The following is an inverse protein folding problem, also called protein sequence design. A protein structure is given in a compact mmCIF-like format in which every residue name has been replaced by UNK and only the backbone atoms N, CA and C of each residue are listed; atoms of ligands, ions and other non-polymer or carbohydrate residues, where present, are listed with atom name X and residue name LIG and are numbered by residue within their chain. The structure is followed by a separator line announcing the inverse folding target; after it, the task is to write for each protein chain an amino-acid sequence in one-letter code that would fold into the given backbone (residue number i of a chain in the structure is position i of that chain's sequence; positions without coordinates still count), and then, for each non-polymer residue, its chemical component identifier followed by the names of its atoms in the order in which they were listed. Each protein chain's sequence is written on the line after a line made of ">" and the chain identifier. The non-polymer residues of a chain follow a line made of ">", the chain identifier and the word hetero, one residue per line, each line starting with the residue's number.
data_IF_495803685793
#
_entry.id   IF_495803685793
#
_cell.length_a   1.000
_cell.length_b   1.000
_cell.length_c   1.000
_cell.angle_alpha   90.00
_cell.angle_beta   90.00
_cell.angle_gamma   90.00
#
_symmetry.space_group_name_H-M   'P 1'
#
loop_
_entity.id
_entity.type
_entity.pdbx_description
1 polymer ?
#
# COMPACT_ATOMS: atom_id res chain seq x y z
N UNK A 1 11.83 -14.03 -6.98
CA UNK A 1 13.24 -14.01 -6.55
C UNK A 1 13.57 -15.70 -6.81
N UNK A 2 13.33 -16.44 -6.33
CA UNK A 2 13.73 -17.78 -6.83
C UNK A 2 14.85 -17.81 -7.88
N UNK A 3 14.51 -17.57 -9.22
CA UNK A 3 15.55 -17.67 -10.49
C UNK A 3 16.78 -16.65 -9.95
N UNK A 4 16.73 -15.70 -9.34
CA UNK A 4 18.15 -14.84 -8.97
C UNK A 4 18.64 -15.71 -7.67
N UNK A 5 18.32 -16.30 -6.64
CA UNK A 5 19.08 -17.33 -5.43
C UNK A 5 18.95 -18.06 -6.24
N UNK A 6 18.61 -18.87 -7.23
CA UNK A 6 19.39 -20.31 -7.86
C UNK A 6 20.61 -20.00 -7.95
N UNK A 7 20.90 -18.62 -9.31
CA UNK A 7 22.10 -18.14 -9.74
C UNK A 7 22.88 -17.63 -9.07
N UNK A 8 22.81 -17.12 -7.94
CA UNK A 8 23.73 -16.97 -6.72
C UNK A 8 23.79 -17.73 -5.92
N UNK A 9 23.43 -18.95 -6.00
CA UNK A 9 23.74 -20.31 -5.50
C UNK A 9 24.45 -20.82 -6.07
N UNK A 10 24.65 -21.16 -7.49
CA UNK A 10 25.36 -21.40 -8.71
C UNK A 10 26.57 -20.96 -8.88
N UNK A 11 26.87 -19.35 -8.70
CA UNK A 11 27.94 -18.50 -8.40
C UNK A 11 28.69 -18.66 -7.01
N UNK A 12 27.94 -19.77 -6.07
CA UNK A 12 28.52 -19.99 -4.99
C UNK A 12 28.86 -18.07 -4.25
N UNK A 13 27.97 -17.27 -4.07
CA UNK A 13 27.72 -15.96 -3.50
C UNK A 13 26.92 -16.50 -2.38
N UNK A 14 27.13 -16.78 -1.36
CA UNK A 14 26.60 -16.92 -0.09
C UNK A 14 26.72 -15.94 0.75
N UNK A 15 27.37 -14.47 0.61
CA UNK A 15 27.01 -13.10 0.70
C UNK A 15 26.11 -13.11 -0.12
N UNK A 16 26.14 -12.71 -0.98
CA UNK A 16 24.63 -11.76 -1.52
C UNK A 16 23.37 -12.72 -1.33
N UNK A 17 23.38 -14.27 -0.96
CA UNK A 17 22.30 -14.93 -0.84
C UNK A 17 21.76 -14.50 0.43
N UNK A 18 22.74 -14.38 1.61
CA UNK A 18 22.45 -13.75 2.68
C UNK A 18 21.86 -12.20 3.14
N UNK A 19 21.91 -11.27 2.14
CA UNK A 19 21.94 -9.72 1.53
C UNK A 19 20.46 -10.07 1.02
N UNK A 20 19.97 -11.16 0.24
CA UNK A 20 18.80 -11.12 -0.70
C UNK A 20 17.49 -11.73 0.51
N UNK A 21 17.98 -12.32 1.17
CA UNK A 21 17.43 -12.96 2.13
C UNK A 21 16.69 -11.99 3.06
N UNK A 22 18.11 -11.43 3.61
CA UNK A 22 17.91 -10.45 5.19
C UNK A 22 17.14 -8.69 4.00
N UNK A 23 17.27 -8.56 2.80
CA UNK A 23 16.20 -7.64 2.38
C UNK A 23 14.55 -8.40 1.58
N UNK A 24 14.34 -9.34 1.56
CA UNK A 24 13.00 -9.85 1.70
C UNK A 24 12.42 -9.79 3.22
N UNK A 25 13.20 -10.64 3.74
CA UNK A 25 12.88 -10.74 5.17
C UNK A 25 12.49 -8.95 5.78
N UNK A 26 13.41 -8.13 5.33
CA UNK A 26 13.39 -6.77 5.84
C UNK A 26 12.46 -5.79 5.49
N UNK A 27 11.81 -6.64 3.87
CA UNK A 27 10.87 -5.86 3.13
C UNK A 27 9.57 -6.71 3.27
N UNK A 28 9.23 -8.17 4.01
CA UNK A 28 8.27 -8.20 4.75
C UNK A 28 7.88 -7.57 5.84
N UNK A 29 8.61 -7.11 6.66
CA UNK A 29 9.00 -6.29 7.84
C UNK A 29 8.38 -4.75 7.82
N UNK A 30 8.89 -4.34 6.37
CA UNK A 30 8.46 -2.49 5.85
C UNK A 30 7.21 -3.58 5.57
N UNK A 31 6.12 -2.45 6.07
CA UNK A 31 4.80 -2.13 5.11
C UNK A 31 4.74 -2.77 3.68
N UNK A 32 4.57 -3.27 2.82
CA UNK A 32 4.66 -3.25 1.32
C UNK A 32 4.14 -2.16 0.97
N UNK A 33 4.79 -1.35 -0.18
CA UNK A 33 4.95 0.15 0.12
C UNK A 33 3.08 0.46 -0.58
N UNK A 34 2.54 -0.61 -1.48
CA UNK A 34 1.13 -0.72 -1.24
C UNK A 34 0.00 -0.67 0.03
N UNK A 35 0.48 -0.82 0.83
CA UNK A 35 -0.21 -1.25 2.48
C UNK A 35 -0.65 0.56 2.99
N UNK A 36 0.65 1.35 2.76
CA UNK A 36 1.04 3.02 3.01
C UNK A 36 0.12 3.95 2.08
N UNK A 37 0.47 3.40 1.02
CA UNK A 37 -0.11 4.03 -0.30
C UNK A 37 -1.82 3.82 -0.20
N UNK A 38 -2.50 2.76 0.39
CA UNK A 38 -3.93 2.15 0.86
C UNK A 38 -4.30 2.70 2.20
N UNK A 39 -3.56 3.42 2.64
CA UNK A 39 -3.66 3.68 4.28
C UNK A 39 -4.01 5.38 3.75
N UNK A 40 -3.30 5.79 3.00
CA UNK A 40 -3.17 7.21 2.48
C UNK A 40 -4.50 7.45 1.62
N UNK A 41 -4.79 7.05 0.81
CA UNK A 41 -6.21 6.79 0.02
C UNK A 41 -7.64 6.42 0.62
N UNK A 42 -7.47 5.84 2.40
CA UNK A 42 -8.18 5.63 2.89
C UNK A 42 -8.77 6.70 3.70
N UNK A 43 -7.52 7.61 4.07
CA UNK A 43 -7.82 8.67 4.96
C UNK A 43 -8.41 9.88 4.17
N UNK A 44 -8.38 9.79 2.73
CA UNK A 44 -8.58 11.01 1.99
C UNK A 44 -10.22 10.61 1.72
N UNK A 45 -10.82 9.66 1.28
CA UNK A 45 -12.15 8.94 1.21
C UNK A 45 -12.98 9.03 2.73
N UNK A 46 -12.05 8.86 3.17
CA UNK A 46 -13.03 8.70 4.84
C UNK A 46 -12.89 10.41 5.24
N UNK A 47 -12.66 11.45 4.74
CA UNK A 47 -13.05 13.12 4.95
C UNK A 47 -13.76 13.05 4.13
N UNK A 48 -14.44 12.48 2.76
CA UNK A 48 -14.99 13.49 1.43
C UNK A 48 -16.35 12.17 1.61
N UNK A 49 -16.11 11.45 1.16
CA UNK A 49 -17.45 10.56 1.01
C UNK A 49 -18.77 10.62 1.88
N UNK A 50 -18.55 10.98 2.98
CA UNK A 50 -19.84 11.76 3.94
C UNK A 50 -21.06 10.48 3.98
N UNK A 51 -22.22 10.94 3.68
CA UNK A 51 -23.59 10.27 3.45
C UNK A 51 -23.56 9.19 2.44
N UNK A 52 -22.86 9.46 1.64
CA UNK A 52 -23.02 8.47 0.49
C UNK A 52 -22.05 7.01 0.50
N UNK A 53 -21.76 7.06 1.91
CA UNK A 53 -20.65 5.54 1.91
C UNK A 53 -21.79 4.74 2.10
N UNK A 54 -22.55 4.06 2.35
CA UNK A 54 -23.57 3.05 1.42
C UNK A 54 -23.62 2.91 0.19
N UNK A 55 -23.33 4.08 -0.92
CA UNK A 55 -23.24 3.70 -2.19
C UNK A 55 -21.40 3.14 -2.21
N UNK A 56 -20.84 3.74 -1.99
CA UNK A 56 -19.59 2.96 -2.15
C UNK A 56 -19.28 1.96 -1.22
N UNK A 57 -19.61 1.37 -0.33
CA UNK A 57 -19.79 0.22 0.13
C UNK A 57 -20.53 -1.24 -0.42
N UNK A 58 -21.81 -0.73 -0.93
CA UNK A 58 -22.03 -1.29 -2.18
C UNK A 58 -21.65 -1.55 -3.53
N UNK A 59 -20.34 -0.78 -3.75
CA UNK A 59 -19.62 -0.99 -5.12
C UNK A 59 -18.33 -1.71 -4.56
N UNK A 60 -18.11 -1.68 -3.39
CA UNK A 60 -17.45 -2.19 -3.00
C UNK A 60 -16.98 -3.52 -2.42
N UNK A 61 -18.53 -4.13 -2.69
CA UNK A 61 -19.12 -5.26 -2.73
C UNK A 61 -19.38 -5.98 -1.20
N UNK A 62 -19.47 -4.86 -0.15
CA UNK A 62 -19.58 -5.73 1.25
C UNK A 62 -21.54 -5.71 0.98
N UNK A 63 -21.35 -6.89 1.97
CA UNK A 63 -22.61 -6.96 1.69
C UNK A 63 -24.03 -6.49 2.54
N UNK A 64 -25.10 -5.97 2.44
CA UNK A 64 -25.86 -5.06 2.92
C UNK A 64 -26.54 -5.69 4.73
N UNK A 65 -26.21 -6.81 4.75
CA UNK A 65 -26.13 -7.45 6.10
C UNK A 65 -24.79 -6.58 6.85
N UNK A 66 -23.73 -6.74 6.26
CA UNK A 66 -22.40 -5.62 6.43
C UNK A 66 -22.54 -4.12 6.91
N UNK A 67 -23.40 -3.59 5.96
CA UNK A 67 -23.57 -2.62 5.93
C UNK A 67 -24.37 -1.93 7.03
N UNK A 68 -25.62 -2.44 7.42
CA UNK A 68 -26.76 -2.47 8.19
C UNK A 68 -26.18 -2.50 9.56
N UNK A 69 -25.02 -3.45 9.91
CA UNK A 69 -24.31 -3.32 11.23
C UNK A 69 -23.29 -2.75 11.00
N UNK A 70 -22.63 -1.68 10.19
CA UNK A 70 -22.18 -0.93 10.27
C UNK A 70 -22.21 0.69 11.00
N UNK A 71 -24.35 0.36 10.48
CA UNK A 71 -24.86 1.62 10.75
C UNK A 71 -25.45 1.85 12.01
N UNK A 72 -25.68 0.63 12.83
CA UNK A 72 -26.12 0.70 13.89
C UNK A 72 -25.23 0.97 15.00
N UNK A 73 -23.79 0.09 14.48
CA UNK A 73 -22.35 0.45 15.57
C UNK A 73 -21.76 1.82 15.80
N UNK A 74 -22.20 2.81 14.72
CA UNK A 74 -21.62 3.89 14.17
C UNK A 74 -22.79 5.08 13.76
N UNK A 75 -23.64 5.23 14.90
CA UNK A 75 -24.82 6.01 14.39
C UNK A 75 -24.46 7.54 14.48
N UNK A 76 -23.31 8.00 14.68
CA UNK A 76 -23.39 9.46 14.52
C UNK A 76 -21.90 10.01 13.72
N UNK A 77 -20.92 8.81 13.72
CA UNK A 77 -19.75 8.72 12.98
C UNK A 77 -19.40 8.59 11.59
N UNK A 78 -20.00 9.32 10.54
CA UNK A 78 -19.69 9.19 9.41
C UNK A 78 -18.48 8.39 8.61
N UNK A 79 -17.56 8.97 9.44
CA UNK A 79 -15.73 8.57 8.98
C UNK A 79 -15.79 7.33 9.47
N UNK A 80 -16.29 7.02 10.34
CA UNK A 80 -16.27 5.72 11.05
C UNK A 80 -16.77 4.64 10.10
N UNK A 81 -17.93 5.14 9.60
CA UNK A 81 -18.99 4.00 8.56
C UNK A 81 -17.88 3.71 7.29
N UNK A 82 -17.39 4.90 6.85
CA UNK A 82 -16.61 4.75 5.61
C UNK A 82 -15.29 3.67 6.02
N UNK A 83 -14.39 4.07 7.11
CA UNK A 83 -13.29 3.60 7.24
C UNK A 83 -13.68 2.13 7.83
N UNK A 84 -14.43 1.71 8.21
CA UNK A 84 -15.24 0.02 8.60
C UNK A 84 -15.53 -0.53 7.39
N UNK A 85 -16.21 0.19 6.48
CA UNK A 85 -16.70 -0.44 4.83
C UNK A 85 -15.33 -0.58 3.94
N UNK A 86 -14.41 0.01 3.90
CA UNK A 86 -12.86 0.06 3.54
C UNK A 86 -11.92 -1.21 4.19
N UNK A 87 -12.18 -1.20 5.63
CA UNK A 87 -11.60 -2.07 6.02
C UNK A 87 -12.03 -3.69 5.78
N UNK A 88 -13.85 -3.60 5.93
CA UNK A 88 -13.84 -5.00 5.15
C UNK A 88 -13.68 -5.05 3.75
N UNK A 89 -13.60 -4.32 3.19
CA UNK A 89 -13.17 -4.28 1.60
C UNK A 89 -11.91 -4.91 1.50
N UNK A 90 -11.07 -4.01 2.60
CA UNK A 90 -9.49 -4.68 2.55
C UNK A 90 -9.71 -5.93 2.72
N UNK A 91 -10.43 -6.41 3.72
CA UNK A 91 -10.02 -8.12 4.08
C UNK A 91 -11.11 -9.22 3.20
N UNK A 92 -11.66 -8.32 2.14
CA UNK A 92 -12.43 -9.67 1.41
C UNK A 92 -11.25 -9.45 0.32
N UNK A 93 -10.81 -8.73 -0.11
CA UNK A 93 -9.84 -8.44 -1.59
C UNK A 93 -8.57 -8.41 -1.24
N UNK A 94 -8.02 -8.76 -0.10
CA UNK A 94 -7.09 -8.73 0.49
C UNK A 94 -5.65 -8.39 -0.21
N UNK A 95 -4.70 -9.59 -1.11
CA UNK A 95 -3.70 -9.28 -2.47
C UNK A 95 -4.52 -8.35 -3.32
N UNK A 96 -5.18 -8.72 -3.79
CA UNK A 96 -6.34 -7.58 -4.76
C UNK A 96 -6.47 -5.99 -4.89
N UNK A 97 -6.32 -5.65 -3.11
CA UNK A 97 -7.10 -4.85 -2.76
C UNK A 97 -6.05 -3.45 -3.24
N UNK A 98 -6.46 -2.63 -4.27
CA UNK A 98 -5.21 -2.14 -5.00
C UNK A 98 -6.00 -0.73 -4.74
N UNK A 99 -5.46 0.27 -4.60
CA UNK A 99 -5.64 2.03 -5.19
C UNK A 99 -6.68 1.98 -6.60
N UNK A 100 -6.07 1.22 -7.51
CA UNK A 100 -6.76 1.71 -8.85
C UNK A 100 -7.95 1.00 -8.75
N UNK A 101 -8.35 -0.33 -8.12
CA UNK A 101 -9.63 -0.65 -7.60
C UNK A 101 -10.68 0.34 -7.03
N UNK A 102 -9.85 1.02 -5.76
CA UNK A 102 -10.63 2.16 -5.10
C UNK A 102 -11.12 3.60 -6.11
N UNK A 103 -10.06 3.54 -6.59
CA UNK A 103 -10.43 5.03 -7.60
C UNK A 103 -11.62 4.14 -8.56
N UNK A 104 -11.77 2.97 -9.35
CA UNK A 104 -12.65 2.60 -10.36
C UNK A 104 -13.73 2.73 -9.33
N UNK A 105 -14.46 2.34 -8.16
CA UNK A 105 -15.43 2.27 -7.48
C UNK A 105 -15.72 3.54 -6.71
N UNK A 106 -14.58 4.59 -6.54
CA UNK A 106 -14.97 5.95 -6.38
C UNK A 106 -15.79 6.73 -7.65
N UNK A 107 -14.97 6.51 -8.98
CA UNK A 107 -15.62 6.51 -10.18
C UNK A 107 -17.17 6.42 -10.72
N UNK A 108 -17.20 4.75 -9.63
CA UNK A 108 -18.44 4.39 -10.10
C UNK A 108 -20.20 4.74 -9.20
N UNK A 109 -19.47 5.30 -8.06
CA UNK A 109 -20.29 6.34 -7.07
C UNK A 109 -19.81 7.65 -7.61
N UNK A 110 -19.96 8.22 -8.92
CA UNK A 110 -19.76 9.69 -8.77
C UNK A 110 -18.86 10.56 -8.13
N UNK A 111 -17.82 10.21 -7.53
CA UNK A 111 -17.30 10.71 -6.67
C UNK A 111 -16.27 11.16 -7.33
N UNK A 112 -16.22 11.36 -8.25
CA UNK A 112 -15.06 12.10 -9.28
C UNK A 112 -13.71 12.77 -8.64
N UNK A 113 -14.50 14.07 -7.76
CA UNK A 113 -13.02 14.91 -7.31
C UNK A 113 -12.57 14.08 -6.27
N UNK A 114 -13.40 12.91 -5.56
CA UNK A 114 -12.46 12.41 -4.31
C UNK A 114 -11.29 11.11 -4.82
N UNK A 115 -11.55 10.53 -6.10
CA UNK A 115 -11.08 9.89 -7.29
C UNK A 115 -10.04 10.63 -7.88
N UNK A 116 -10.20 11.87 -8.25
CA UNK A 116 -8.98 12.59 -8.31
C UNK A 116 -8.09 12.50 -7.43
N UNK A 117 -8.26 12.97 -6.59
CA UNK A 117 -7.47 13.29 -4.96
C UNK A 117 -6.77 12.16 -4.82
N UNK A 118 -7.14 11.02 -4.52
CA UNK A 118 -6.82 10.06 -4.81
C UNK A 118 -5.52 9.43 -5.51
N UNK A 119 -5.49 9.52 -6.96
CA UNK A 119 -5.03 9.39 -7.95
C UNK A 119 -3.60 10.07 -7.67
N UNK A 120 -4.05 11.85 -7.11
CA UNK A 120 -3.16 12.18 -7.09
C UNK A 120 -1.96 12.05 -6.18
N UNK A 121 -2.67 12.09 -4.69
CA UNK A 121 -2.09 11.26 -3.85
C UNK A 121 -1.06 9.86 -4.08
N UNK A 122 -1.64 9.18 -4.74
CA UNK A 122 -0.89 8.22 -5.75
C UNK A 122 0.27 8.39 -6.18
N UNK A 123 0.00 8.94 -7.28
CA UNK A 123 0.99 9.66 -8.12
C UNK A 123 2.37 10.61 -7.26
N UNK A 124 2.28 11.07 -6.25
CA UNK A 124 2.96 11.79 -5.28
C UNK A 124 3.95 11.06 -4.85
N UNK A 125 3.29 9.91 -4.01
CA UNK A 125 4.10 8.69 -3.36
C UNK A 125 4.67 7.68 -4.68
N UNK A 126 4.22 7.09 -5.71
CA UNK A 126 5.09 7.02 -6.72
C UNK A 126 6.28 7.78 -6.96
N UNK A 127 6.44 9.01 -7.00
CA UNK A 127 7.33 9.72 -7.47
C UNK A 127 8.38 9.66 -6.19
N UNK A 128 7.55 9.88 -5.14
CA UNK A 128 8.63 9.73 -3.76
C UNK A 128 9.13 8.49 -3.62
N UNK A 129 8.99 7.39 -3.83
CA UNK A 129 9.26 5.64 -3.83
C UNK A 129 9.77 5.90 -4.94
N UNK A 130 9.90 6.19 -6.10
CA UNK A 130 11.20 6.11 -7.17
C UNK A 130 11.99 6.99 -7.17
N UNK A 131 11.95 8.55 -6.61
CA UNK A 131 13.57 8.61 -5.93
C UNK A 131 14.20 8.60 -4.80
N UNK A 132 13.47 7.72 -3.40
CA UNK A 132 13.77 6.98 -2.49
C UNK A 132 14.25 5.73 -3.04
N UNK A 133 14.18 5.28 -3.88
CA UNK A 133 14.91 4.02 -4.96
C UNK A 133 16.44 4.55 -5.14
N UNK A 134 16.40 5.71 -5.45
CA UNK A 134 18.01 6.23 -6.56
C UNK A 134 18.49 6.94 -5.42
N UNK A 135 18.11 7.01 -3.82
CA UNK A 135 19.46 7.32 -3.36
C UNK A 135 20.61 6.14 -2.72
N UNK A 136 21.59 7.38 -3.98
CA UNK A 136 22.67 6.18 -3.85
C UNK A 136 23.11 5.39 -2.24
N UNK A 137 22.96 4.48 -2.39
CA UNK A 137 24.05 3.65 -1.49
C UNK A 137 25.48 4.85 -1.36
N UNK A 138 25.25 5.01 0.06
CA UNK A 138 26.73 5.75 0.60
C UNK A 138 28.12 5.18 0.36
N UNK A 139 28.70 4.83 -0.58
CA UNK A 139 29.62 3.65 -0.57
C UNK A 139 30.94 4.31 0.68
N UNK A 140 30.84 3.70 1.78
CA UNK A 140 31.86 4.03 2.82
C UNK A 140 32.99 3.41 2.03
N UNK A 141 33.67 4.32 1.37
CA UNK A 141 34.84 4.07 0.90
C UNK A 141 35.78 4.21 2.28
N UNK A 142 36.12 2.95 3.29
CA UNK A 142 37.10 2.15 3.81
C UNK A 142 38.24 1.61 2.95
N UNK A 143 38.70 2.00 1.64
CA UNK A 143 39.98 1.75 1.66
C UNK A 143 40.98 2.69 1.88
N UNK A 144 41.28 2.15 3.17
CA UNK A 144 42.47 2.83 3.65
C UNK A 144 43.54 1.72 3.28
N UNK A 145 44.35 1.65 2.17
CA UNK A 145 45.67 1.29 2.12
C UNK A 145 46.33 2.10 2.24
N UNK A 146 47.26 1.55 3.56
CA UNK A 146 48.63 1.94 3.62
C UNK A 146 49.66 0.57 4.46
N UNK A 147 50.51 -0.46 3.52
CA UNK A 147 51.63 0.51 3.12
C UNK A 147 52.16 -0.74 3.83
N UNK A 148 53.46 -1.23 2.99
CA UNK A 148 54.07 -1.75 3.50
C UNK A 148 55.37 -1.75 4.52
N UNK A 149 56.01 -2.03 5.30
CA UNK A 149 57.84 -2.66 5.39
C UNK A 149 57.69 -3.74 6.24
#
# INVERSE_FOLDING_TARGET
>A
TELLRELLASLRRHDLLRRVDDFEAGAAAGAAPGEEDLCAAFNVICDNVGKDWRRLARQLKVSDTKIDSIEDRYPRNLTERVRESLRIWKNTEKENATVAHLVGALRSCQMNLVADLVQEVQQARDLQNRSGAMSPMSWNSDASTSEAS
#
